data_IF_865463133261
#
_entry.id   IF_865463133261
#
_cell.length_a   1.000
_cell.length_b   1.000
_cell.length_c   1.000
_cell.angle_alpha   90.00
_cell.angle_beta   90.00
_cell.angle_gamma   90.00
#
_symmetry.space_group_name_H-M   'P 1'
#
loop_
_entity.id
_entity.type
_entity.pdbx_description
1 polymer ?
#
# COMPACT_ATOMS: atom_id res chain seq x y z
N UNK A 1 10.20 -4.25 -24.69
CA UNK A 1 11.76 -5.48 -24.44
C UNK A 1 12.02 -4.38 -22.98
N UNK A 2 12.37 -5.21 -22.09
CA UNK A 2 12.52 -4.70 -20.66
C UNK A 2 14.47 -4.99 -20.84
N UNK A 3 15.57 -3.81 -20.99
CA UNK A 3 16.70 -3.79 -20.77
C UNK A 3 16.68 -4.66 -19.67
N UNK A 4 18.10 -5.01 -19.90
CA UNK A 4 19.36 -6.22 -18.72
C UNK A 4 19.43 -5.37 -17.72
N UNK A 5 19.25 -4.35 -17.37
CA UNK A 5 19.45 -3.39 -16.34
C UNK A 5 18.49 -2.92 -15.67
N UNK A 6 17.37 -3.01 -16.42
CA UNK A 6 15.57 -3.22 -15.19
C UNK A 6 15.22 -4.38 -14.86
N UNK A 7 14.90 -4.06 -13.31
CA UNK A 7 14.54 -5.42 -12.91
C UNK A 7 13.18 -5.20 -12.24
N UNK A 8 12.67 -6.30 -13.30
CA UNK A 8 10.56 -6.27 -13.13
C UNK A 8 10.52 -6.73 -11.56
N UNK A 9 9.99 -5.69 -11.22
CA UNK A 9 8.40 -6.42 -10.04
C UNK A 9 7.01 -6.49 -10.23
N UNK A 10 6.59 -7.06 -9.29
CA UNK A 10 5.12 -7.62 -9.81
C UNK A 10 4.10 -6.09 -10.08
N UNK A 11 4.47 -5.27 -9.43
CA UNK A 11 4.14 -4.14 -9.86
C UNK A 11 4.91 -2.51 -10.22
N UNK A 12 6.13 -3.00 -10.32
CA UNK A 12 7.18 -1.52 -10.89
C UNK A 12 8.04 -2.08 -11.40
N UNK A 13 8.90 -1.61 -12.10
CA UNK A 13 10.44 -1.45 -13.40
C UNK A 13 10.96 -0.74 -12.56
N UNK A 14 12.07 -1.59 -11.97
CA UNK A 14 13.27 -0.10 -11.35
C UNK A 14 13.98 -0.04 -12.54
N UNK A 15 14.43 0.95 -12.65
CA UNK A 15 15.31 1.55 -13.86
C UNK A 15 16.50 1.97 -13.26
N UNK A 16 17.50 2.28 -13.83
CA UNK A 16 18.59 2.94 -13.21
C UNK A 16 18.65 4.39 -13.48
N UNK A 17 19.49 4.65 -12.22
CA UNK A 17 19.40 5.88 -11.34
C UNK A 17 19.77 6.90 -12.04
N UNK A 18 18.70 7.84 -12.50
CA UNK A 18 19.32 9.23 -13.35
C UNK A 18 19.56 10.69 -12.61
N UNK A 19 21.01 10.74 -12.96
CA UNK A 19 21.51 12.04 -12.38
C UNK A 19 21.31 11.73 -10.61
N UNK A 20 21.62 10.28 -9.79
CA UNK A 20 21.82 10.13 -8.82
C UNK A 20 20.00 10.17 -8.18
N UNK A 21 19.22 10.17 -8.69
CA UNK A 21 17.69 9.93 -7.94
C UNK A 21 17.21 8.05 -8.66
N UNK A 22 16.76 7.50 -7.74
CA UNK A 22 16.25 6.30 -7.89
C UNK A 22 14.74 6.26 -9.07
N UNK A 23 14.82 5.54 -9.97
CA UNK A 23 13.61 5.96 -10.77
C UNK A 23 12.72 4.06 -11.21
N UNK A 24 11.34 4.27 -10.24
CA UNK A 24 10.55 3.38 -10.47
C UNK A 24 9.06 3.47 -11.18
N UNK A 25 9.20 2.73 -12.22
CA UNK A 25 7.55 3.12 -13.63
C UNK A 25 6.93 2.05 -12.81
N UNK A 26 5.31 2.52 -11.90
CA UNK A 26 4.29 1.62 -11.54
C UNK A 26 3.53 1.27 -13.16
N UNK A 27 3.12 0.16 -13.25
CA UNK A 27 2.77 -0.63 -14.37
C UNK A 27 1.05 -0.72 -13.78
N UNK A 28 1.43 -1.44 -12.63
CA UNK A 28 0.23 -1.20 -11.26
C UNK A 28 0.77 -0.28 -10.29
N UNK A 29 -0.83 0.12 -9.67
CA UNK A 29 -0.58 1.49 -8.98
C UNK A 29 0.27 0.75 -7.48
N UNK A 30 -1.13 -0.16 -6.85
CA UNK A 30 -0.43 -0.98 -6.20
C UNK A 30 -0.97 -2.27 -6.24
N UNK A 31 -0.98 -3.32 -4.89
CA UNK A 31 -1.46 -4.77 -5.00
C UNK A 31 -1.88 -5.05 -3.90
N UNK A 32 -2.35 -6.11 -3.43
CA UNK A 32 -2.79 -6.71 -1.94
C UNK A 32 -2.26 -8.39 -2.24
N UNK A 33 -2.27 -9.09 -0.64
CA UNK A 33 -1.38 -9.95 -1.18
C UNK A 33 -2.35 -11.03 -1.24
N UNK A 34 -3.32 -10.98 -0.58
CA UNK A 34 -4.61 -12.12 -0.93
C UNK A 34 -5.59 -11.93 -2.75
N UNK A 35 -5.30 -13.05 -3.20
CA UNK A 35 -5.27 -13.11 -4.60
C UNK A 35 -6.79 -12.41 -5.08
N UNK A 36 -8.01 -12.91 -4.23
CA UNK A 36 -9.22 -12.39 -4.09
C UNK A 36 -9.17 -10.64 -4.32
N UNK A 37 -9.02 -10.40 -3.48
CA UNK A 37 -8.80 -8.63 -3.08
C UNK A 37 -8.08 -8.11 -4.08
N UNK A 38 -6.66 -8.39 -4.45
CA UNK A 38 -6.06 -8.17 -5.56
C UNK A 38 -6.46 -8.15 -6.85
N UNK A 39 -7.22 -9.22 -7.38
CA UNK A 39 -7.99 -9.35 -8.87
C UNK A 39 -9.22 -8.42 -8.49
N UNK A 40 -9.74 -7.40 -7.45
CA UNK A 40 -10.90 -7.08 -7.34
C UNK A 40 -10.41 -5.46 -7.26
N UNK A 41 -9.03 -5.59 -6.60
CA UNK A 41 -8.31 -4.18 -6.47
C UNK A 41 -7.77 -3.70 -8.11
N UNK A 42 -7.50 -4.53 -9.00
CA UNK A 42 -6.55 -4.37 -10.22
C UNK A 42 -7.80 -3.72 -11.22
N UNK A 43 -8.59 -4.71 -10.70
CA UNK A 43 -10.14 -4.22 -11.76
C UNK A 43 -10.93 -3.12 -11.24
N UNK A 44 -10.67 -2.16 -10.24
CA UNK A 44 -11.36 -1.19 -9.74
C UNK A 44 -10.01 -0.06 -10.36
N UNK A 45 -9.11 -0.47 -10.41
CA UNK A 45 -7.95 0.36 -11.06
C UNK A 45 -8.16 0.67 -12.43
N UNK A 46 -8.33 -0.76 -13.20
CA UNK A 46 -8.61 -0.94 -14.50
C UNK A 46 -10.01 0.17 -15.26
N UNK A 47 -10.53 0.33 -14.22
CA UNK A 47 -12.17 0.74 -14.07
C UNK A 47 -11.99 2.16 -14.36
N UNK A 48 -11.38 2.48 -13.20
CA UNK A 48 -11.50 4.31 -12.89
C UNK A 48 -9.91 4.68 -14.02
N UNK A 49 -9.24 4.24 -14.53
CA UNK A 49 -8.42 4.33 -15.45
C UNK A 49 -8.14 5.79 -16.27
N UNK A 50 -9.55 6.10 -16.84
CA UNK A 50 -9.50 6.58 -18.52
C UNK A 50 -9.26 8.21 -17.05
N UNK A 51 -10.35 7.76 -16.14
CA UNK A 51 -10.41 9.19 -15.41
C UNK A 51 -9.16 9.97 -14.94
N UNK A 52 -8.33 9.31 -14.21
CA UNK A 52 -6.58 9.10 -13.65
C UNK A 52 -5.91 10.05 -15.17
N UNK A 53 -5.87 9.41 -15.77
CA UNK A 53 -5.45 9.97 -17.13
C UNK A 53 -6.16 11.58 -17.86
N UNK A 54 -7.29 11.30 -17.34
CA UNK A 54 -8.47 12.75 -17.82
C UNK A 54 -8.04 13.79 -16.82
N UNK A 55 -7.70 13.71 -15.72
CA UNK A 55 -7.82 14.52 -14.60
C UNK A 55 -6.49 15.15 -14.38
N UNK A 56 -6.21 16.45 -15.41
CA UNK A 56 -5.15 17.58 -15.41
C UNK A 56 -5.12 18.63 -14.85
N UNK A 57 -3.65 18.79 -14.60
CA UNK A 57 -3.14 20.04 -13.53
C UNK A 57 -2.10 20.63 -15.06
N UNK A 58 -2.22 22.25 -14.19
CA UNK A 58 -1.04 22.58 -14.93
C UNK A 58 0.19 23.21 -13.99
N UNK A 59 1.41 22.86 -14.09
CA UNK A 59 2.53 22.56 -14.16
C UNK A 59 3.36 23.75 -14.38
N UNK A 60 2.91 24.95 -13.93
CA UNK A 60 3.06 26.46 -13.86
C UNK A 60 3.50 26.04 -15.87
N UNK A 61 5.16 27.02 -16.07
CA UNK A 61 5.22 26.91 -17.36
C UNK A 61 5.35 25.58 -18.28
N UNK A 62 5.50 24.05 -17.27
CA UNK A 62 5.88 23.02 -17.82
C UNK A 62 4.54 22.46 -18.55
N UNK A 63 3.68 22.81 -18.58
CA UNK A 63 2.42 22.56 -19.41
C UNK A 63 1.63 21.62 -18.22
N UNK A 64 0.62 20.64 -18.73
CA UNK A 64 -0.05 19.73 -18.38
C UNK A 64 0.29 18.51 -17.64
N UNK A 65 0.21 18.48 -16.82
CA UNK A 65 -0.03 16.51 -16.13
C UNK A 65 -0.52 15.90 -15.69
N UNK A 66 -0.66 14.60 -16.17
CA UNK A 66 -2.34 14.32 -15.40
C UNK A 66 -1.84 13.65 -14.28
N UNK A 67 -2.68 13.74 -12.83
CA UNK A 67 -2.42 13.37 -11.66
C UNK A 67 -3.47 12.63 -11.27
N UNK A 68 -4.09 11.84 -9.74
CA UNK A 68 -4.32 11.50 -9.61
C UNK A 68 -5.63 12.07 -9.05
N UNK A 69 -6.84 11.29 -8.62
CA UNK A 69 -7.91 12.08 -8.21
C UNK A 69 -7.64 12.10 -6.52
N UNK A 70 -8.05 12.71 -5.51
CA UNK A 70 -8.44 12.72 -4.14
C UNK A 70 -9.17 11.15 -3.61
N UNK A 71 -9.89 10.64 -4.46
CA UNK A 71 -10.70 9.48 -4.81
C UNK A 71 -9.61 8.18 -4.83
N UNK A 72 -9.08 8.65 -6.11
CA UNK A 72 -8.21 7.52 -6.53
C UNK A 72 -7.05 7.15 -4.78
N UNK A 73 -6.19 8.24 -4.78
CA UNK A 73 -5.46 8.19 -3.67
C UNK A 73 -5.94 7.87 -2.21
N UNK A 74 -6.95 8.04 -2.17
CA UNK A 74 -7.65 6.96 -0.93
C UNK A 74 -7.55 5.85 -0.85
N UNK A 75 -7.85 4.70 -2.21
CA UNK A 75 -7.57 3.65 -2.06
C UNK A 75 -6.03 3.41 -2.83
N UNK A 76 -5.71 3.76 -3.21
CA UNK A 76 -4.00 3.93 -3.50
C UNK A 76 -3.16 4.11 -2.34
N UNK A 77 -3.17 5.38 -1.32
CA UNK A 77 -2.40 5.29 -1.26
C UNK A 77 -2.75 4.10 0.54
N UNK A 78 -4.11 4.07 0.94
CA UNK A 78 -4.36 2.73 1.82
C UNK A 78 -3.88 1.29 1.61
N UNK A 79 -4.10 1.56 0.14
CA UNK A 79 -3.49 -0.49 -0.60
C UNK A 79 -2.02 -0.65 -0.21
N UNK A 80 -1.30 0.56 -0.57
CA UNK A 80 0.15 0.62 -0.07
C UNK A 80 0.70 1.18 1.16
N UNK A 81 0.08 1.57 1.91
CA UNK A 81 0.85 1.74 2.93
C UNK A 81 0.17 -0.24 3.73
N UNK A 82 -0.72 -0.71 3.09
CA UNK A 82 -1.15 -1.70 3.93
C UNK A 82 -0.60 -3.11 3.41
N UNK A 83 0.28 -2.94 1.97
CA UNK A 83 1.27 -3.62 1.37
C UNK A 83 2.44 -3.81 2.52
N UNK A 84 3.33 -1.99 2.42
CA UNK A 84 4.31 -1.50 3.33
C UNK A 84 3.94 -2.60 4.85
N UNK A 85 3.04 -2.41 5.79
CA UNK A 85 2.95 -2.89 6.72
C UNK A 85 3.29 -4.42 7.16
N UNK A 86 2.44 -5.46 5.89
CA UNK A 86 2.69 -6.87 5.79
C UNK A 86 4.38 -6.71 5.44
N UNK A 87 5.13 -6.34 4.62
CA UNK A 87 6.06 -6.61 3.73
C UNK A 87 7.22 -6.20 4.51
N UNK A 88 7.27 -5.02 5.16
CA UNK A 88 8.13 -4.23 5.64
C UNK A 88 8.47 -3.81 6.71
N UNK A 89 6.93 -3.30 7.05
CA UNK A 89 7.19 -1.93 8.55
C UNK A 89 6.65 -0.45 7.45
N UNK A 90 6.52 0.39 8.16
CA UNK A 90 5.84 1.68 7.78
C UNK A 90 5.85 2.90 8.79
N UNK A 91 6.44 4.09 8.48
CA UNK A 91 6.80 5.18 9.31
C UNK A 91 5.47 6.01 9.61
N UNK A 92 5.81 6.85 10.65
CA UNK A 92 4.65 7.96 10.77
C UNK A 92 4.57 8.76 9.51
N UNK A 93 5.60 8.96 8.58
CA UNK A 93 5.64 9.62 7.31
C UNK A 93 4.69 9.38 6.38
N UNK A 94 4.08 8.17 6.20
CA UNK A 94 3.60 7.38 5.04
C UNK A 94 2.51 7.90 5.85
N UNK A 95 2.15 7.80 6.87
CA UNK A 95 0.54 8.16 7.71
C UNK A 95 -0.32 9.25 7.68
N UNK A 96 1.48 10.52 8.05
CA UNK A 96 1.41 11.60 7.49
C UNK A 96 0.39 12.36 5.83
N UNK A 97 1.35 11.73 4.78
CA UNK A 97 0.77 11.67 3.78
C UNK A 97 -0.80 11.33 3.45
N UNK A 98 -1.01 10.32 4.01
CA UNK A 98 -2.18 10.13 3.93
C UNK A 98 -3.75 10.99 4.51
N UNK A 99 -2.97 11.66 5.63
CA UNK A 99 -4.09 12.79 6.50
C UNK A 99 -3.99 13.96 5.65
N UNK A 100 -3.00 14.46 4.47
CA UNK A 100 -2.83 15.24 3.61
C UNK A 100 -4.27 15.18 2.34
N UNK A 101 -4.04 13.55 1.58
CA UNK A 101 -5.35 13.05 1.12
C UNK A 101 -6.43 13.36 2.10
N UNK A 102 -7.13 12.84 3.03
CA UNK A 102 -8.21 12.71 3.73
C UNK A 102 -8.56 14.47 3.88
N UNK A 103 -7.60 15.07 4.18
CA UNK A 103 -7.80 16.73 4.56
C UNK A 103 -8.20 17.35 2.96
N UNK A 104 -8.00 16.80 1.95
CA UNK A 104 -8.39 17.92 0.55
C UNK A 104 -9.70 16.86 0.36
N UNK A 105 -10.32 15.94 0.96
CA UNK A 105 -11.55 15.15 0.48
C UNK A 105 -12.72 16.22 1.29
N UNK A 106 -13.38 16.32 -0.20
CA UNK A 106 -14.91 17.23 -0.12
C UNK A 106 -15.54 16.14 -0.08
N UNK A 107 -15.85 15.41 1.72
CA UNK A 107 -16.91 14.77 1.43
C UNK A 107 -18.70 15.12 1.56
N UNK A 108 -19.23 14.39 0.43
CA UNK A 108 -20.41 14.22 0.16
C UNK A 108 -21.01 12.42 0.66
N UNK A 109 -21.98 12.50 0.69
CA UNK A 109 -22.65 11.57 1.17
C UNK A 109 -22.48 10.10 0.28
N UNK A 110 -22.97 10.92 -1.06
CA UNK A 110 -22.83 9.57 -1.94
C UNK A 110 -21.82 9.19 -2.46
N UNK A 111 -20.96 9.96 -2.30
CA UNK A 111 -19.53 9.27 -2.52
C UNK A 111 -18.71 8.72 -1.69
N UNK A 112 -18.81 9.10 -0.24
CA UNK A 112 -18.51 8.52 1.36
C UNK A 112 -19.14 6.84 0.80
N UNK A 113 -20.16 6.65 0.42
CA UNK A 113 -21.47 5.50 0.78
C UNK A 113 -20.84 4.37 -0.45
N UNK A 114 -20.25 4.86 -1.35
CA UNK A 114 -19.46 4.45 -2.58
C UNK A 114 -18.13 4.21 -1.98
N UNK A 115 -17.83 4.71 -1.46
CA UNK A 115 -16.12 4.24 -1.23
C UNK A 115 -15.99 3.46 -0.06
N UNK A 116 -17.12 3.62 1.11
CA UNK A 116 -17.47 2.73 1.68
C UNK A 116 -17.73 0.85 1.65
N UNK A 117 -18.29 1.27 0.69
CA UNK A 117 -18.85 -0.45 -0.10
C UNK A 117 -17.56 -0.88 -0.87
N UNK A 118 -17.08 0.21 -1.95
CA UNK A 118 -15.31 -0.40 -2.22
C UNK A 118 -14.53 -0.56 -1.10
N UNK A 119 -14.25 -0.37 -0.35
CA UNK A 119 -13.70 -0.74 0.99
C UNK A 119 -13.59 -1.96 1.41
N UNK A 120 -15.24 -2.02 1.49
CA UNK A 120 -15.92 -3.24 2.25
C UNK A 120 -14.92 -4.84 1.05
N UNK A 121 -15.44 -4.21 -0.43
CA UNK A 121 -15.53 -4.93 -1.55
C UNK A 121 -13.79 -5.50 -1.51
N UNK A 122 -12.93 -4.41 -1.05
CA UNK A 122 -12.00 -4.92 -1.40
C UNK A 122 -10.93 -5.51 -0.35
N UNK A 123 -11.60 -5.64 0.74
CA UNK A 123 -11.59 -6.15 1.96
C UNK A 123 -10.45 -5.59 3.05
N UNK A 124 -11.15 -4.05 2.98
CA UNK A 124 -9.81 -3.26 3.07
C UNK A 124 -10.62 -2.47 4.63
N UNK A 125 -12.28 -2.30 4.78
CA UNK A 125 -12.85 -2.25 5.80
C UNK A 125 -12.22 -2.05 7.17
N UNK A 126 -11.46 -2.96 7.98
CA UNK A 126 -10.65 -3.33 9.06
C UNK A 126 -9.70 -2.54 9.18
N UNK A 127 -8.85 -2.38 8.24
CA UNK A 127 -7.14 -1.64 8.03
C UNK A 127 -7.84 0.20 8.04
N UNK A 128 -8.71 0.33 7.21
CA UNK A 128 -9.40 1.40 7.21
C UNK A 128 -9.76 1.89 8.74
N UNK A 129 -10.61 1.41 9.00
CA UNK A 129 -11.07 1.74 10.57
C UNK A 129 -9.48 1.82 11.58
N UNK A 130 -8.70 1.27 11.05
CA UNK A 130 -6.97 1.31 11.99
C UNK A 130 -6.57 2.61 11.59
N UNK A 131 -6.20 2.75 10.61
CA UNK A 131 -5.71 3.97 10.28
C UNK A 131 -6.60 5.23 10.40
N UNK A 132 -7.80 5.45 10.32
CA UNK A 132 -9.15 6.25 10.87
C UNK A 132 -8.74 6.60 12.44
N UNK A 133 -8.49 5.49 13.04
CA UNK A 133 -8.28 5.64 14.79
C UNK A 133 -7.01 6.62 14.91
N UNK A 134 -6.10 5.75 14.01
CA UNK A 134 -4.82 6.47 14.39
C UNK A 134 -5.06 8.16 13.86
N UNK A 135 -5.55 8.38 12.41
CA UNK A 135 -5.75 9.64 12.27
C UNK A 135 -6.39 10.80 13.31
N UNK A 136 -7.39 10.22 14.06
CA UNK A 136 -8.25 10.82 14.76
C UNK A 136 -7.49 11.16 16.13
N UNK A 137 -6.74 9.99 16.66
CA UNK A 137 -5.82 9.88 17.95
C UNK A 137 -4.20 10.77 17.72
N UNK A 138 -3.47 10.44 16.77
CA UNK A 138 -2.96 10.57 17.09
C UNK A 138 -2.39 11.93 15.80
N UNK A 139 -2.89 12.04 14.83
CA UNK A 139 -2.64 13.49 14.20
C UNK A 139 -4.40 14.65 14.46
N UNK A 140 -5.26 14.42 15.42
CA UNK A 140 -6.09 15.18 15.52
C UNK A 140 -7.05 15.96 14.63
N UNK A 141 -7.48 14.46 13.59
CA UNK A 141 -8.14 14.48 12.63
C UNK A 141 -9.72 14.85 12.77
N UNK A 142 -10.90 15.65 12.67
CA UNK A 142 -12.02 15.85 13.34
C UNK A 142 -12.94 14.53 13.15
N UNK A 143 -13.64 13.74 13.59
CA UNK A 143 -14.48 12.47 12.90
C UNK A 143 -15.24 13.25 11.65
N UNK A 144 -15.71 14.46 11.36
CA UNK A 144 -16.05 14.58 10.52
C UNK A 144 -15.39 14.37 9.06
N UNK A 145 -13.85 13.85 9.26
CA UNK A 145 -13.03 14.33 7.58
C UNK A 145 -13.27 12.06 7.89
N UNK A 146 -13.24 11.32 8.63
CA UNK A 146 -12.66 9.91 8.65
C UNK A 146 -14.03 9.33 7.71
N UNK A 147 -13.37 8.48 7.23
CA UNK A 147 -14.16 8.01 6.17
C UNK A 147 -14.42 6.36 6.28
N UNK A 148 -14.60 6.10 7.16
CA UNK A 148 -15.26 4.67 7.90
C UNK A 148 -14.90 4.92 9.69
N UNK A 149 -15.84 4.47 10.46
CA UNK A 149 -15.59 4.41 11.98
C UNK A 149 -14.13 4.31 12.45
N UNK A 150 -13.54 5.26 13.19
CA UNK A 150 -12.47 4.63 13.85
C UNK A 150 -12.65 3.08 14.20
N UNK A 151 -11.91 2.18 14.38
CA UNK A 151 -11.56 0.89 14.85
C UNK A 151 -10.06 0.93 16.10
N UNK A 152 -10.36 1.03 17.10
CA UNK A 152 -9.52 0.83 18.22
C UNK A 152 -8.36 0.05 18.62
N UNK A 153 -9.03 -0.66 18.64
CA UNK A 153 -8.56 -2.47 18.65
C UNK A 153 -7.37 -2.79 18.00
N UNK A 154 -7.89 -2.37 16.13
CA UNK A 154 -6.73 -2.71 15.15
C UNK A 154 -6.29 -0.96 14.60
N UNK A 155 -6.39 -0.32 15.32
CA UNK A 155 -5.89 1.20 14.80
C UNK A 155 -4.62 0.88 15.95
N UNK A 156 -4.94 0.66 17.34
CA UNK A 156 -3.47 0.49 18.41
C UNK A 156 -3.03 -0.50 18.02
N UNK A 157 -2.98 -1.50 17.47
CA UNK A 157 -2.50 -2.63 17.27
C UNK A 157 -0.97 -2.06 16.14
N UNK A 158 -2.12 -1.78 15.11
CA UNK A 158 -1.36 -0.93 13.75
C UNK A 158 -0.30 0.34 14.39
N UNK A 159 -0.70 1.04 15.49
CA UNK A 159 0.08 2.52 15.82
C UNK A 159 1.05 1.46 16.53
N UNK A 160 1.21 0.63 16.97
CA UNK A 160 2.51 0.07 17.93
C UNK A 160 3.10 -0.78 16.64
N UNK A 161 2.54 -1.48 16.04
CA UNK A 161 3.61 -1.97 14.70
C UNK A 161 4.62 -0.36 14.05
N UNK A 162 3.90 0.34 13.60
CA UNK A 162 4.38 1.71 13.11
C UNK A 162 5.58 1.60 14.46
N UNK A 163 5.23 2.46 15.56
CA UNK A 163 6.59 2.77 16.52
C UNK A 163 7.66 1.98 16.45
N UNK A 164 7.42 0.69 17.01
CA UNK A 164 8.08 -0.57 16.78
C UNK A 164 9.39 -0.98 15.99
N UNK A 165 8.63 -0.66 14.90
CA UNK A 165 9.49 -0.99 13.04
C UNK A 165 10.38 0.27 12.61
N UNK A 166 9.36 1.24 12.94
CA UNK A 166 9.61 2.30 12.25
C UNK A 166 9.90 2.27 10.47
N UNK A 167 10.43 3.55 10.19
CA UNK A 167 10.37 3.30 8.61
C UNK A 167 11.27 2.23 7.91
N UNK A 168 10.30 1.15 6.95
CA UNK A 168 11.19 -0.09 6.52
C UNK A 168 11.13 -0.86 7.37
N UNK A 169 11.04 -0.79 8.57
CA UNK A 169 11.46 -2.20 9.57
C UNK A 169 12.86 -2.06 9.97
N UNK A 170 14.03 -0.63 9.91
CA UNK A 170 14.96 -0.48 9.95
C UNK A 170 15.26 -0.76 11.20
N UNK A 171 14.22 -0.22 12.62
CA UNK A 171 14.63 -0.13 13.74
C UNK A 171 13.72 -1.54 14.69
N UNK A 172 13.53 -2.28 13.73
CA UNK A 172 12.41 -3.13 14.37
C UNK A 172 13.53 -4.18 15.28
N UNK A 173 13.71 -3.88 16.93
CA UNK A 173 14.26 -4.58 17.76
C UNK A 173 14.02 -6.16 17.47
N UNK A 174 12.90 -6.64 16.99
CA UNK A 174 12.20 -7.90 16.94
C UNK A 174 12.33 -8.55 15.92
N UNK A 175 13.56 -7.70 14.82
CA UNK A 175 14.43 -8.68 13.37
C UNK A 175 15.76 -9.44 14.18
N UNK A 176 15.31 -10.50 14.58
CA UNK A 176 16.63 -11.54 15.60
C UNK A 176 16.87 -12.42 14.98
N UNK A 177 16.64 -12.52 13.57
CA UNK A 177 16.57 -13.83 13.01
C UNK A 177 17.99 -13.62 11.72
N UNK A 178 18.62 -12.56 11.96
CA UNK A 178 20.03 -12.09 10.95
C UNK A 178 19.53 -12.19 9.76
N UNK A 179 20.75 -11.38 9.23
CA UNK A 179 21.11 -11.02 7.89
C UNK A 179 21.13 -12.47 6.48
N UNK A 180 20.83 -13.63 6.92
CA UNK A 180 20.76 -14.68 6.14
C UNK A 180 19.15 -15.05 5.38
N UNK A 181 19.28 -15.54 4.57
CA UNK A 181 18.23 -15.44 3.49
C UNK A 181 16.92 -16.66 4.40
N UNK A 182 17.27 -17.52 4.54
CA UNK A 182 16.70 -17.85 6.25
C UNK A 182 16.07 -17.00 7.26
N UNK A 183 16.70 -16.33 7.62
CA UNK A 183 16.52 -15.66 9.16
C UNK A 183 15.42 -14.40 8.15
N UNK A 184 15.71 -13.55 6.89
CA UNK A 184 14.88 -12.73 6.47
C UNK A 184 13.26 -14.39 6.15
N UNK A 185 13.33 -14.89 5.76
CA UNK A 185 12.49 -15.81 5.78
C UNK A 185 11.54 -16.00 7.15
N UNK A 186 12.35 -16.36 8.14
CA UNK A 186 12.12 -16.72 9.82
C UNK A 186 11.03 -15.53 10.15
N UNK A 187 11.55 -14.78 9.56
CA UNK A 187 11.50 -12.76 10.31
C UNK A 187 9.69 -12.34 9.65
N UNK A 188 9.58 -13.22 8.31
CA UNK A 188 8.78 -12.73 7.83
C UNK A 188 7.37 -13.87 8.12
N UNK A 189 7.75 -14.75 8.42
CA UNK A 189 7.11 -16.27 9.19
C UNK A 189 6.56 -15.49 10.28
N UNK A 190 7.31 -14.93 11.21
CA UNK A 190 7.28 -14.57 12.75
C UNK A 190 5.92 -12.81 12.76
N UNK A 191 6.25 -12.29 11.32
CA UNK A 191 5.52 -11.17 11.28
C UNK A 191 3.96 -11.25 10.99
N UNK A 192 3.97 -12.48 10.18
CA UNK A 192 2.71 -12.69 9.88
C UNK A 192 1.88 -13.71 10.78
N UNK A 193 2.38 -14.58 11.75
CA UNK A 193 1.73 -14.39 12.99
C UNK A 193 1.27 -13.96 13.91
N UNK A 194 1.75 -12.23 14.07
CA UNK A 194 1.32 -11.26 14.60
C UNK A 194 0.31 -10.69 13.77
N UNK A 195 0.66 -10.40 12.91
CA UNK A 195 -0.98 -9.96 11.81
C UNK A 195 -2.12 -10.39 11.65
N UNK A 196 -2.10 -12.16 11.13
CA UNK A 196 -2.99 -12.75 11.10
C UNK A 196 -3.79 -12.30 12.11
N UNK A 197 -4.36 -12.44 13.49
CA UNK A 197 -5.31 -12.19 14.14
C UNK A 197 -5.73 -11.24 14.36
N UNK A 198 -5.39 -10.11 13.34
CA UNK A 198 -6.05 -8.77 13.28
C UNK A 198 -6.57 -8.49 11.52
N UNK A 199 -5.29 -9.05 10.59
CA UNK A 199 -5.89 -9.26 8.96
C UNK A 199 -5.49 -10.01 8.60
N UNK A 200 -6.50 -11.21 8.71
CA UNK A 200 -6.29 -12.96 8.55
C UNK A 200 -5.80 -13.58 7.06
N UNK A 201 -6.61 -12.55 6.55
CA UNK A 201 -6.76 -12.55 5.03
C UNK A 201 -5.41 -12.30 4.39
N UNK A 202 -5.05 -11.09 4.60
CA UNK A 202 -3.60 -11.03 3.75
C UNK A 202 -2.50 -12.23 4.22
N UNK A 203 -2.08 -12.06 5.80
CA UNK A 203 -1.25 -12.78 6.62
C UNK A 203 -1.16 -14.13 6.38
N UNK A 204 -2.19 -14.41 5.82
CA UNK A 204 -2.55 -15.98 5.38
C UNK A 204 -2.55 -16.15 3.76
N UNK A 205 -2.27 -15.75 2.99
CA UNK A 205 -1.84 -15.28 1.38
C UNK A 205 -0.77 -15.16 1.23
N UNK A 206 0.36 -14.48 2.79
CA UNK A 206 1.60 -14.08 2.18
C UNK A 206 2.10 -15.19 1.47
N UNK A 207 2.39 -15.97 2.22
CA UNK A 207 3.50 -17.26 2.28
C UNK A 207 3.16 -17.85 0.59
N UNK A 208 1.97 -17.99 0.28
CA UNK A 208 1.43 -18.28 -1.00
C UNK A 208 1.65 -17.09 -2.25
N UNK A 209 1.72 -15.90 -2.03
CA UNK A 209 2.18 -15.20 -3.05
C UNK A 209 3.56 -14.87 -3.41
N UNK A 210 4.11 -14.95 -1.72
CA UNK A 210 5.59 -15.01 -2.40
C UNK A 210 6.29 -16.32 -3.15
N UNK A 211 5.75 -17.56 -2.90
CA UNK A 211 5.93 -18.52 -3.67
C UNK A 211 5.39 -18.62 -5.18
N UNK A 212 4.53 -17.98 -5.58
CA UNK A 212 3.92 -17.61 -6.84
C UNK A 212 4.68 -16.54 -7.16
N UNK A 213 4.99 -15.52 -6.79
CA UNK A 213 6.12 -14.11 -7.15
C UNK A 213 7.55 -14.96 -7.56
N UNK A 214 8.23 -15.48 -6.38
CA UNK A 214 9.17 -16.08 -6.97
C UNK A 214 9.14 -16.95 -8.26
N UNK A 215 7.80 -17.92 -7.95
CA UNK A 215 8.28 -18.13 -9.75
C UNK A 215 7.89 -17.20 -11.55
N UNK A 216 6.94 -16.24 -10.62
CA UNK A 216 6.72 -15.33 -11.45
C UNK A 216 7.95 -14.08 -11.74
N UNK A 217 8.79 -14.50 -11.11
CA UNK A 217 10.39 -13.74 -11.25
C UNK A 217 10.95 -14.51 -11.86
N UNK A 218 11.28 -15.71 -11.75
CA UNK A 218 11.87 -16.56 -13.22
C UNK A 218 11.55 -16.35 -14.40
N UNK A 219 10.15 -16.33 -14.09
CA UNK A 219 9.57 -16.88 -15.50
C UNK A 219 9.94 -15.42 -16.66
N UNK A 220 10.44 -14.62 -15.81
CA UNK A 220 10.27 -13.00 -16.50
C UNK A 220 11.94 -12.55 -16.56
N UNK A 221 12.67 -12.76 -15.52
CA UNK A 221 14.44 -12.91 -15.88
C UNK A 221 14.63 -13.65 -16.95
N UNK A 222 13.94 -14.75 -17.52
CA UNK A 222 14.36 -15.74 -18.44
C UNK A 222 13.83 -15.09 -19.95
N UNK A 223 13.07 -14.08 -19.81
CA UNK A 223 12.91 -12.78 -20.97
C UNK A 223 13.68 -11.95 -21.67
N UNK A 224 14.41 -11.92 -20.55
CA UNK A 224 15.74 -10.72 -20.56
C UNK A 224 17.03 -11.47 -21.30
N UNK A 225 17.58 -12.86 -21.59
CA UNK A 225 17.96 -13.24 -22.53
C UNK A 225 18.22 -13.45 -23.96
#
# INVERSE_FOLDING_TARGET
>A
SISPHEKACYHHIEFPSYKGVEVEVHYRPSFLLCFWHNRKLQKYYESVKEEQFSHRVMLGEQGEIAIPTVEFNLIFQLTHIYAHLMNEGIGLRQLLDYYFVLSMLSVNCEMLTSLQKELKELGLWKFAGAIMYIMQEVFGMPASRLIVPPNEKHGKFVLNEVLEAGNFGRHDARNRFGRSQLGHNLQRVYRDIRLVRYFPAEALCEPFFRIWHFFWRLKHRSQSL
#
